data_IF_918250556340
#
_entry.id   IF_918250556340
#
_cell.length_a   1.000
_cell.length_b   1.000
_cell.length_c   1.000
_cell.angle_alpha   90.00
_cell.angle_beta   90.00
_cell.angle_gamma   90.00
#
_symmetry.space_group_name_H-M   'P 1'
#
loop_
_entity.id
_entity.type
_entity.pdbx_description
1 polymer ?
#
# COMPACT_ATOMS: atom_id res chain seq x y z
N UNK A 1 -28.17 58.25 7.14
CA UNK A 1 -27.09 57.23 7.36
C UNK A 1 -27.10 56.51 6.78
N UNK A 2 -26.40 55.96 6.39
CA UNK A 2 -26.39 54.49 4.84
C UNK A 2 -25.96 53.45 5.57
N UNK A 3 -27.05 52.03 6.16
CA UNK A 3 -26.54 51.09 6.72
C UNK A 3 -26.14 50.26 5.42
N UNK A 4 -24.44 50.14 5.74
CA UNK A 4 -23.78 49.05 4.87
C UNK A 4 -23.63 47.87 5.47
N UNK A 5 -24.50 47.08 5.11
CA UNK A 5 -24.77 45.53 5.42
C UNK A 5 -23.49 44.94 4.76
N UNK A 6 -22.73 44.15 5.58
CA UNK A 6 -22.50 43.20 4.53
C UNK A 6 -22.16 42.09 4.65
N UNK A 7 -22.73 41.30 3.64
CA UNK A 7 -23.53 40.03 3.63
C UNK A 7 -22.14 38.72 3.37
N UNK A 8 -20.90 39.45 3.11
CA UNK A 8 -19.74 38.57 2.75
C UNK A 8 -19.98 37.13 3.95
N UNK A 9 -20.04 37.23 5.23
CA UNK A 9 -20.09 36.75 6.29
C UNK A 9 -21.02 35.36 6.55
N UNK A 10 -22.36 34.86 5.49
CA UNK A 10 -22.73 34.12 5.75
C UNK A 10 -22.95 33.40 4.94
N UNK A 11 -21.93 33.61 3.63
CA UNK A 11 -21.80 32.73 2.47
C UNK A 11 -20.68 32.09 2.60
N UNK A 12 -19.68 32.63 3.68
CA UNK A 12 -18.43 32.28 3.61
C UNK A 12 -18.35 31.00 4.92
N UNK A 13 -19.43 31.11 5.97
CA UNK A 13 -19.63 30.94 6.87
C UNK A 13 -20.39 29.27 6.73
N UNK A 14 -21.61 29.15 5.28
CA UNK A 14 -22.02 28.04 4.74
C UNK A 14 -21.29 27.65 4.54
N UNK A 15 -20.27 27.93 3.39
CA UNK A 15 -19.04 27.03 2.55
C UNK A 15 -17.88 26.42 3.59
N UNK A 16 -17.40 27.37 4.62
CA UNK A 16 -16.55 26.50 5.97
C UNK A 16 -17.08 25.28 6.77
N UNK A 17 -18.60 25.52 6.70
CA UNK A 17 -19.52 24.76 7.51
C UNK A 17 -19.88 23.41 6.66
N UNK A 18 -19.60 23.26 5.05
CA UNK A 18 -20.21 22.35 4.36
C UNK A 18 -18.35 21.47 4.25
N UNK A 19 -17.44 22.35 3.69
CA UNK A 19 -15.81 22.02 4.14
C UNK A 19 -15.78 21.04 5.18
N UNK A 20 -16.37 21.41 6.51
CA UNK A 20 -16.20 21.17 7.60
C UNK A 20 -17.12 19.66 8.17
N UNK A 21 -17.75 19.28 7.04
CA UNK A 21 -19.02 18.37 7.10
C UNK A 21 -18.56 16.95 5.66
N UNK A 22 -17.84 17.89 5.11
CA UNK A 22 -16.66 17.14 4.05
C UNK A 22 -15.52 16.09 4.33
N UNK A 23 -14.85 16.55 5.39
CA UNK A 23 -13.74 16.50 5.94
C UNK A 23 -13.48 14.88 6.40
N UNK A 24 -13.88 14.11 6.41
CA UNK A 24 -13.94 12.90 6.30
C UNK A 24 -13.89 12.20 5.01
N UNK A 25 -14.88 12.32 4.35
CA UNK A 25 -14.62 12.00 2.87
C UNK A 25 -13.78 12.27 1.86
N UNK A 26 -13.20 14.05 2.21
CA UNK A 26 -12.27 13.96 1.36
C UNK A 26 -10.72 13.17 1.71
N UNK A 27 -10.59 13.32 3.13
CA UNK A 27 -9.25 12.57 3.86
C UNK A 27 -9.12 10.90 3.37
N UNK A 28 -10.19 10.55 3.70
CA UNK A 28 -10.61 9.10 3.21
C UNK A 28 -9.85 8.89 1.58
N UNK A 29 -10.40 9.85 1.04
CA UNK A 29 -10.09 10.03 -0.73
C UNK A 29 -8.88 10.14 -0.56
N UNK A 30 -7.63 11.15 -0.22
CA UNK A 30 -6.90 12.13 -0.38
C UNK A 30 -5.66 10.38 0.06
N UNK A 31 -6.13 9.71 1.00
CA UNK A 31 -5.47 8.82 1.92
C UNK A 31 -5.62 7.53 0.54
N UNK A 32 -6.51 7.39 0.29
CA UNK A 32 -7.08 6.11 -0.57
C UNK A 32 -5.89 6.18 -1.97
N UNK A 33 -6.18 8.00 -2.30
CA UNK A 33 -5.28 8.05 -3.20
C UNK A 33 -3.67 7.72 -3.14
N UNK A 34 -3.02 8.33 -1.98
CA UNK A 34 -1.92 7.98 -1.65
C UNK A 34 -1.41 7.03 -1.71
N UNK A 35 -1.94 5.28 -0.85
CA UNK A 35 -2.06 4.36 -0.30
C UNK A 35 -1.88 3.58 -1.92
N UNK A 36 -2.81 3.75 -3.08
CA UNK A 36 -3.00 3.73 -4.45
C UNK A 36 -1.81 3.30 -5.00
N UNK A 37 -1.07 5.27 -4.98
CA UNK A 37 0.14 5.04 -5.32
C UNK A 37 1.32 4.27 -4.99
N UNK A 38 1.36 3.62 -3.60
CA UNK A 38 2.21 2.90 -3.02
C UNK A 38 2.01 1.46 -3.17
N UNK A 39 0.90 1.07 -3.13
CA UNK A 39 0.44 -0.17 -3.15
C UNK A 39 1.04 -0.56 -4.94
N UNK A 40 0.78 0.00 -6.12
CA UNK A 40 1.19 0.38 -7.53
C UNK A 40 3.07 -0.03 -7.53
N UNK A 41 3.59 1.01 -6.76
CA UNK A 41 4.72 0.69 -6.44
C UNK A 41 5.69 -0.33 -5.74
N UNK A 42 4.83 -0.91 -4.92
CA UNK A 42 5.32 -2.75 -4.58
C UNK A 42 5.06 -3.47 -5.32
N UNK A 43 3.65 -3.31 -6.56
CA UNK A 43 3.12 -4.27 -6.90
C UNK A 43 4.67 -4.59 -8.54
N UNK A 44 4.53 -3.43 -8.77
CA UNK A 44 5.41 -3.41 -9.97
C UNK A 44 7.20 -3.31 -9.37
N UNK A 45 7.53 -3.32 -8.22
CA UNK A 45 8.78 -3.66 -7.85
C UNK A 45 8.51 -5.24 -7.57
N UNK A 46 7.50 -5.77 -7.29
CA UNK A 46 7.29 -7.28 -6.94
C UNK A 46 7.56 -8.40 -8.13
N UNK A 47 6.69 -7.45 -9.03
CA UNK A 47 6.63 -7.93 -10.95
C UNK A 47 8.01 -8.16 -11.26
N UNK A 48 8.96 -7.36 -11.02
CA UNK A 48 10.73 -7.15 -11.10
C UNK A 48 11.07 -7.55 -10.77
N UNK A 49 10.95 -8.50 -9.38
CA UNK A 49 11.72 -9.80 -8.80
C UNK A 49 12.74 -10.81 -9.92
N UNK A 50 13.40 -10.64 -9.69
CA UNK A 50 14.64 -11.78 -10.40
C UNK A 50 13.75 -13.15 -9.94
N UNK A 51 13.23 -14.11 -10.58
CA UNK A 51 12.81 -15.12 -10.20
C UNK A 51 13.62 -16.08 -10.55
N UNK A 52 14.06 -17.41 -9.49
CA UNK A 52 14.75 -18.75 -10.02
C UNK A 52 13.81 -19.76 -10.36
N UNK A 53 14.43 -19.45 -11.95
CA UNK A 53 13.76 -20.85 -12.40
C UNK A 53 15.16 -22.11 -12.54
N UNK A 54 14.50 -22.75 -11.83
CA UNK A 54 14.85 -24.13 -11.49
C UNK A 54 14.09 -25.07 -12.02
N UNK A 55 13.88 -25.44 -14.00
CA UNK A 55 12.70 -26.35 -13.93
C UNK A 55 13.87 -27.73 -13.47
N UNK A 56 12.92 -28.03 -12.71
CA UNK A 56 12.33 -30.13 -12.49
C UNK A 56 12.54 -30.13 -11.42
N UNK A 57 13.84 -29.44 -10.72
CA UNK A 57 14.67 -30.37 -9.16
C UNK A 57 14.78 -29.03 -8.12
N UNK A 58 13.82 -28.77 -7.78
CA UNK A 58 13.98 -27.95 -6.08
C UNK A 58 14.63 -28.87 -5.37
N UNK A 59 15.76 -28.40 -5.47
CA UNK A 59 16.70 -28.78 -4.40
C UNK A 59 16.03 -28.47 -3.01
N UNK A 60 15.38 -29.21 -2.58
CA UNK A 60 14.37 -29.25 -1.02
C UNK A 60 15.50 -27.86 -0.15
N UNK A 61 15.45 -27.43 0.50
CA UNK A 61 16.12 -26.48 1.61
C UNK A 61 16.47 -27.28 2.30
N UNK A 62 16.56 -28.74 2.48
CA UNK A 62 17.56 -29.50 3.47
C UNK A 62 18.57 -30.22 2.41
N UNK A 63 19.06 -29.66 0.74
CA UNK A 63 20.21 -29.99 0.11
C UNK A 63 20.58 -28.46 -0.45
N UNK A 64 20.35 -27.49 0.59
CA UNK A 64 21.25 -26.52 0.34
C UNK A 64 22.89 -26.63 0.87
N UNK A 65 23.48 -26.58 0.66
CA UNK A 65 25.35 -26.63 0.93
C UNK A 65 25.00 -25.79 2.14
N UNK A 66 26.39 -25.94 3.43
CA UNK A 66 26.27 -24.55 4.72
C UNK A 66 26.36 -23.14 3.85
N UNK A 67 25.77 -22.67 4.02
CA UNK A 67 25.99 -20.93 3.72
C UNK A 67 25.33 -20.54 2.40
N UNK A 68 25.02 -21.36 1.77
CA UNK A 68 24.37 -21.74 0.50
C UNK A 68 22.60 -20.70 0.45
N UNK A 69 22.37 -19.88 -0.41
CA UNK A 69 21.32 -19.31 -0.41
C UNK A 69 19.85 -19.25 -1.98
N UNK A 70 19.38 -19.36 -1.68
CA UNK A 70 18.72 -19.15 -2.98
C UNK A 70 18.73 -17.95 -3.72
N UNK A 71 19.00 -17.60 -4.53
CA UNK A 71 18.76 -16.19 -5.44
C UNK A 71 17.42 -16.47 -6.06
N UNK A 72 16.63 -15.33 -6.34
CA UNK A 72 15.77 -15.04 -6.59
C UNK A 72 14.29 -15.98 -5.85
N UNK A 73 12.99 -15.84 -6.35
CA UNK A 73 11.98 -16.08 -6.01
C UNK A 73 11.21 -17.03 -7.10
N UNK A 74 10.25 -18.15 -6.66
CA UNK A 74 10.07 -18.88 -7.46
C UNK A 74 8.47 -18.32 -8.16
N UNK A 75 8.31 -18.34 -9.54
CA UNK A 75 7.27 -17.89 -10.36
C UNK A 75 5.91 -18.12 -9.35
N UNK A 76 5.36 -19.11 -8.68
CA UNK A 76 4.59 -19.53 -8.08
C UNK A 76 4.66 -18.91 -6.71
N UNK A 77 5.56 -18.42 -6.28
CA UNK A 77 5.41 -17.97 -4.73
C UNK A 77 5.48 -15.80 -4.97
N UNK A 78 5.73 -15.72 -6.20
CA UNK A 78 5.82 -14.61 -6.69
C UNK A 78 4.27 -14.31 -7.52
N UNK A 79 3.49 -15.14 -7.89
CA UNK A 79 2.28 -15.07 -8.36
C UNK A 79 1.11 -14.81 -7.31
N UNK A 80 1.63 -15.76 -5.94
CA UNK A 80 1.22 -16.03 -4.81
C UNK A 80 1.31 -14.43 -3.68
N UNK A 81 2.05 -13.86 -3.57
CA UNK A 81 2.48 -12.79 -3.24
C UNK A 81 1.31 -11.50 -4.02
N UNK A 82 1.78 -11.07 -5.42
CA UNK A 82 0.96 -10.44 -6.36
C UNK A 82 -0.34 -10.55 -6.42
N UNK A 83 -0.89 -12.08 -6.05
CA UNK A 83 -3.04 -12.08 -6.12
C UNK A 83 -3.12 -11.83 -4.73
N UNK A 84 -2.10 -11.60 -3.62
CA UNK A 84 -2.50 -11.54 -2.12
C UNK A 84 -2.19 -10.20 -1.46
N UNK A 85 -1.21 -9.70 -2.31
CA UNK A 85 -0.93 -7.58 -2.44
C UNK A 85 -2.78 -6.76 -2.65
N UNK A 86 -2.60 -6.50 -1.15
CA UNK A 86 -4.24 -5.79 -0.70
C UNK A 86 -3.70 -4.07 0.13
N UNK A 87 -4.73 -3.29 -0.45
CA UNK A 87 -4.87 -2.35 0.86
C UNK A 87 -6.27 -2.27 1.38
N UNK A 88 -5.87 -2.37 2.71
CA UNK A 88 -7.20 -1.91 3.44
C UNK A 88 -8.08 -0.64 2.98
N UNK A 89 -9.58 -0.58 3.42
CA UNK A 89 -10.19 0.67 3.74
C UNK A 89 -9.65 1.36 4.78
N UNK A 90 -9.54 2.67 4.06
CA UNK A 90 -8.96 4.17 4.80
C UNK A 90 -10.17 3.63 6.11
N UNK A 91 -9.54 3.33 7.21
CA UNK A 91 -9.94 3.66 8.81
C UNK A 91 -9.65 4.78 9.68
N UNK A 92 -9.94 5.51 10.54
CA UNK A 92 -9.64 6.04 11.34
C UNK A 92 -9.18 5.63 12.72
N UNK A 93 -8.16 5.84 13.06
CA UNK A 93 -7.12 5.58 14.32
C UNK A 93 -7.98 5.72 15.60
N UNK A 94 -7.45 5.38 17.00
CA UNK A 94 -7.54 5.65 18.23
C UNK A 94 -7.19 7.07 17.87
N UNK A 95 -6.44 7.81 17.83
CA UNK A 95 -5.64 9.11 17.58
C UNK A 95 -6.62 10.20 17.04
N UNK A 96 -7.73 10.10 16.06
CA UNK A 96 -8.10 10.19 15.05
C UNK A 96 -7.52 10.37 13.80
N UNK A 97 -6.64 9.60 13.44
CA UNK A 97 -5.68 9.80 12.50
C UNK A 97 -6.29 9.01 11.08
N UNK A 98 -6.64 8.96 9.64
CA UNK A 98 -7.03 8.44 8.59
C UNK A 98 -5.72 7.97 8.26
N UNK A 99 -5.91 6.32 8.41
CA UNK A 99 -4.68 5.50 7.67
C UNK A 99 -5.17 4.31 6.40
N UNK A 100 -4.78 4.00 5.53
CA UNK A 100 -4.43 2.52 5.04
C UNK A 100 -3.73 1.77 5.24
N UNK A 101 -3.45 0.78 5.38
CA UNK A 101 -2.81 -0.62 5.35
C UNK A 101 -2.09 -1.44 3.86
N UNK A 102 -1.05 -1.23 3.91
CA UNK A 102 -0.87 -1.79 2.13
C UNK A 102 -0.05 -3.03 2.75
N UNK A 103 -0.09 -4.17 2.59
CA UNK A 103 -0.22 -5.32 3.10
C UNK A 103 -0.54 -7.02 1.85
N UNK A 104 -0.02 -7.77 2.55
CA UNK A 104 -0.55 -9.52 2.52
C UNK A 104 -1.36 -10.05 3.71
N UNK A 105 -2.00 -10.52 2.84
CA UNK A 105 -3.13 -11.47 3.87
C UNK A 105 -2.97 -13.26 2.88
N UNK A 106 -3.91 -13.82 3.64
CA UNK A 106 -4.25 -15.41 3.13
C UNK A 106 -3.01 -16.66 3.14
N UNK A 107 -3.31 -17.06 2.19
CA UNK A 107 -2.14 -18.10 2.53
C UNK A 107 -1.60 -18.48 1.13
N UNK A 108 -0.18 -19.21 0.54
CA UNK A 108 0.46 -19.60 -0.51
C UNK A 108 -0.63 -20.51 -0.86
N UNK A 109 -0.41 -21.19 -2.22
CA UNK A 109 -0.90 -22.00 -3.03
C UNK A 109 -0.37 -23.35 -3.08
N UNK A 110 1.07 -23.86 -1.81
CA UNK A 110 1.66 -24.95 -2.27
C UNK A 110 1.74 -25.17 -0.11
N UNK A 111 0.80 -26.52 -0.48
CA UNK A 111 1.06 -26.93 1.38
C UNK A 111 2.21 -27.35 1.18
N UNK A 112 2.74 -27.33 2.20
CA UNK A 112 3.91 -28.20 3.28
C UNK A 112 3.41 -29.17 4.50
N UNK A 113 4.36 -30.19 4.35
CA UNK A 113 4.58 -30.64 5.98
C UNK A 113 3.81 -29.92 7.03
N UNK A 114 4.33 -28.90 6.95
CA UNK A 114 4.72 -27.94 8.48
C UNK A 114 2.75 -27.08 8.15
N UNK A 115 2.64 -26.63 6.85
CA UNK A 115 1.66 -25.49 6.48
C UNK A 115 0.41 -26.92 5.72
N UNK A 116 -0.03 -27.30 5.96
CA UNK A 116 -0.89 -27.99 5.14
C UNK A 116 -2.31 -27.27 4.43
N UNK A 117 -2.59 -25.99 4.69
CA UNK A 117 -3.05 -25.25 4.31
C UNK A 117 -2.34 -24.43 3.33
N UNK A 118 -1.02 -24.10 3.22
CA UNK A 118 -0.40 -23.00 2.74
C UNK A 118 0.51 -22.31 3.93
N UNK A 119 1.48 -21.66 3.46
CA UNK A 119 2.38 -20.94 4.19
C UNK A 119 1.38 -19.35 4.31
N UNK A 120 1.39 -18.57 5.70
CA UNK A 120 1.07 -17.23 5.91
C UNK A 120 1.66 -16.48 4.29
N UNK A 121 0.72 -15.52 3.55
CA UNK A 121 1.92 -14.82 2.81
C UNK A 121 2.21 -13.77 3.37
N UNK A 122 1.97 -13.27 4.65
CA UNK A 122 2.90 -11.88 5.11
C UNK A 122 4.36 -12.62 5.68
N UNK A 123 4.54 -14.16 6.01
CA UNK A 123 5.60 -14.71 6.45
C UNK A 123 6.33 -15.01 5.26
N UNK A 124 5.85 -15.36 4.12
CA UNK A 124 6.33 -15.25 2.85
C UNK A 124 6.90 -13.76 2.34
N UNK A 125 6.12 -13.01 2.09
CA UNK A 125 6.37 -11.25 1.88
C UNK A 125 7.40 -11.57 3.13
N UNK A 126 7.48 -11.11 4.11
CA UNK A 126 8.88 -10.68 4.71
C UNK A 126 10.41 -11.55 4.81
N UNK A 127 10.08 -12.99 4.24
CA UNK A 127 11.23 -13.67 3.77
C UNK A 127 12.15 -13.34 2.61
N UNK A 128 10.93 -12.62 1.32
CA UNK A 128 11.58 -12.39 0.39
C UNK A 128 12.38 -11.13 0.72
N UNK A 129 11.25 -10.03 1.33
CA UNK A 129 11.92 -8.35 1.31
C UNK A 129 13.60 -8.47 2.13
N UNK A 130 13.54 -9.54 3.53
CA UNK A 130 14.57 -9.30 4.20
C UNK A 130 15.16 -10.18 4.52
N UNK A 131 15.34 -11.41 3.46
CA UNK A 131 16.02 -12.78 3.12
C UNK A 131 15.55 -13.68 4.40
N UNK A 132 16.40 -14.59 4.70
CA UNK A 132 16.25 -15.70 5.55
C UNK A 132 17.61 -16.57 5.74
N UNK A 133 17.80 -17.42 6.22
CA UNK A 133 18.58 -18.83 6.52
C UNK A 133 19.07 -19.07 5.28
N UNK A 134 17.85 -19.53 4.64
CA UNK A 134 18.40 -20.44 3.09
C UNK A 134 17.48 -19.50 2.00
N UNK A 135 17.44 -17.96 2.12
CA UNK A 135 17.07 -17.13 0.71
C UNK A 135 17.76 -16.00 1.12
N UNK A 136 18.02 -15.33 -0.26
CA UNK A 136 18.13 -14.43 -0.40
C UNK A 136 17.74 -13.16 -0.26
N UNK A 137 17.67 -12.21 -0.01
CA UNK A 137 17.05 -10.96 0.32
C UNK A 137 16.50 -10.45 -1.36
N UNK A 138 15.52 -10.05 -1.34
CA UNK A 138 15.13 -9.26 -2.51
C UNK A 138 14.25 -7.89 -2.19
N UNK A 139 14.42 -6.81 -1.60
CA UNK A 139 13.46 -5.59 -1.14
C UNK A 139 12.86 -5.32 -2.05
N UNK A 140 11.34 -5.24 -1.97
CA UNK A 140 10.48 -4.70 -2.97
C UNK A 140 9.70 -3.90 -2.34
N UNK A 141 9.74 -3.76 -1.29
CA UNK A 141 8.80 -2.85 -0.23
C UNK A 141 9.24 -1.85 -0.09
N UNK A 142 10.37 -1.67 0.82
CA UNK A 142 11.18 -0.73 1.36
C UNK A 142 11.69 0.11 0.15
N UNK A 143 12.28 -0.25 -1.11
CA UNK A 143 12.78 0.36 -2.38
C UNK A 143 11.14 1.17 -2.87
N UNK A 144 9.91 0.39 -2.42
CA UNK A 144 8.72 1.49 -3.91
C UNK A 144 8.55 2.51 -2.37
N UNK A 145 8.26 2.68 -1.39
CA UNK A 145 7.87 3.14 -0.38
C UNK A 145 8.95 4.50 -0.62
N UNK A 146 10.26 4.40 -0.26
CA UNK A 146 11.53 5.39 -0.72
C UNK A 146 11.25 6.17 -1.54
N UNK A 147 11.11 5.54 -2.64
CA UNK A 147 10.82 5.87 -4.02
C UNK A 147 9.66 7.30 -4.44
N UNK A 148 8.45 6.76 -3.80
CA UNK A 148 6.74 7.04 -3.77
C UNK A 148 6.44 8.17 -2.91
N UNK A 149 7.21 8.43 -1.82
CA UNK A 149 6.92 8.73 -0.54
C UNK A 149 6.25 10.32 -0.67
N UNK A 150 7.04 10.78 -1.45
CA UNK A 150 6.80 12.62 -1.83
C UNK A 150 5.55 12.50 -3.03
N UNK A 151 5.58 11.72 -3.96
CA UNK A 151 4.42 11.48 -5.25
C UNK A 151 3.28 10.86 -4.12
N UNK A 152 3.21 9.76 -3.32
CA UNK A 152 1.60 9.93 -2.74
C UNK A 152 1.74 11.29 -1.61
N UNK A 153 2.16 11.58 -1.10
CA UNK A 153 2.11 12.74 -0.35
C UNK A 153 1.60 14.09 -1.55
N UNK A 154 2.01 13.97 -2.34
CA UNK A 154 1.58 15.71 -3.24
C UNK A 154 0.69 14.96 -3.71
N UNK A 155 0.52 13.94 -4.61
CA UNK A 155 -1.44 12.85 -4.81
C UNK A 155 -2.40 13.33 -3.34
N UNK A 156 -1.84 13.31 -2.58
CA UNK A 156 -3.00 13.83 -1.09
C UNK A 156 -3.41 14.89 -0.95
N UNK A 157 -2.64 15.63 -1.54
CA UNK A 157 -2.65 17.59 -1.16
C UNK A 157 -3.54 17.67 -2.49
N UNK A 158 -3.16 17.44 -3.54
CA UNK A 158 -4.21 17.70 -4.97
C UNK A 158 -5.33 17.15 -4.65
N UNK A 159 -5.51 16.14 -4.56
CA UNK A 159 -7.31 15.28 -3.52
C UNK A 159 -7.89 16.79 -3.07
N UNK A 160 -7.09 17.04 -2.24
CA UNK A 160 -7.05 17.97 -0.79
C UNK A 160 -7.47 19.19 -1.55
N UNK A 161 -6.66 20.02 -2.25
CA UNK A 161 -6.75 21.13 -2.72
C UNK A 161 -8.55 21.26 -4.25
N UNK A 162 -8.01 20.34 -4.95
CA UNK A 162 -9.48 19.63 -6.27
C UNK A 162 -10.99 20.05 -5.00
N UNK A 163 -10.80 19.00 -4.01
CA UNK A 163 -12.13 19.27 -3.24
C UNK A 163 -12.63 20.51 -3.06
N UNK A 164 -11.13 21.44 -2.01
CA UNK A 164 -11.48 22.42 -1.50
C UNK A 164 -12.14 23.23 -2.94
N UNK A 165 -11.29 23.61 -3.97
CA UNK A 165 -11.74 24.37 -5.27
C UNK A 165 -13.37 23.94 -5.70
N UNK A 166 -13.55 22.76 -5.67
CA UNK A 166 -14.80 22.35 -5.48
C UNK A 166 -15.70 23.05 -4.81
N UNK A 167 -15.53 22.78 -4.04
CA UNK A 167 -16.37 23.88 -2.80
C UNK A 167 -16.56 25.28 -2.73
N UNK A 168 -15.33 26.06 -3.07
CA UNK A 168 -15.13 27.27 -3.18
C UNK A 168 -15.90 27.89 -4.32
N UNK A 169 -15.78 26.75 -5.26
CA UNK A 169 -16.26 27.71 -6.85
C UNK A 169 -18.28 26.98 -6.98
N UNK A 170 -18.57 26.19 -6.46
CA UNK A 170 -20.21 25.91 -6.49
C UNK A 170 -20.77 27.40 -5.73
N UNK A 171 -21.16 27.87 -6.93
CA UNK A 171 -22.06 29.39 -6.53
C UNK A 171 -23.85 28.40 -6.37
#
# INVERSE_FOLDING_TARGET
>A
MAKVTVKAGEDYALRLSKLAGMQDAVAKKAVGRGAGILADAVRRNLENLQEDYHPGNRKSYWNLAEGEKYAGIPEQEKKDLLDHLGVTKVDVDKNGDYNAKIGFDGYDSQPTQKYPNGRPIPMLARAVESGSSVRQKQPFIAPAVRKTKKAAIAAMQEVIDEEYEKIMKRE
#
